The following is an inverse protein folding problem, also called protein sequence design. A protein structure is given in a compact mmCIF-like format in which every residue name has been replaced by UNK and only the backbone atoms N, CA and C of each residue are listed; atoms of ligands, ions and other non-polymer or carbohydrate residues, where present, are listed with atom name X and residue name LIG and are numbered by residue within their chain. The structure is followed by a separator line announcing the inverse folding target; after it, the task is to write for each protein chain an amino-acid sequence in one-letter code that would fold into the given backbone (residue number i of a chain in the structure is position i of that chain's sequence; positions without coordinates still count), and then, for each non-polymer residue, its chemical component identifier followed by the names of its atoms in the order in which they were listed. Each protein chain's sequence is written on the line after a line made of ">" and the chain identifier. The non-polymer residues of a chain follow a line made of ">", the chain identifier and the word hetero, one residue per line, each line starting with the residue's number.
data_IF_954036937189
#
_entry.id   IF_954036937189
#
_cell.length_a   1.000
_cell.length_b   1.000
_cell.length_c   1.000
_cell.angle_alpha   90.00
_cell.angle_beta   90.00
_cell.angle_gamma   90.00
#
_symmetry.space_group_name_H-M   'P 1'
#
loop_
_entity.id
_entity.type
_entity.pdbx_description
1 polymer ?
#
# COMPACT_ATOMS: atom_id res chain seq x y z
N UNK A 1 -11.84 -18.76 -19.35
CA UNK A 1 -12.63 -17.82 -18.55
C UNK A 1 -13.82 -18.64 -18.18
N UNK A 2 -14.00 -19.87 -18.44
CA UNK A 2 -15.19 -20.79 -17.92
C UNK A 2 -14.35 -20.99 -16.62
N UNK A 3 -13.49 -21.97 -16.78
CA UNK A 3 -12.72 -22.46 -15.33
C UNK A 3 -12.79 -21.72 -14.40
N UNK A 4 -12.55 -19.84 -14.58
CA UNK A 4 -11.93 -19.22 -13.87
C UNK A 4 -13.61 -18.78 -12.75
N UNK A 5 -14.84 -18.63 -13.96
CA UNK A 5 -15.95 -18.90 -13.23
C UNK A 5 -16.37 -19.84 -12.36
N UNK A 6 -16.28 -21.08 -12.75
CA UNK A 6 -16.26 -22.50 -12.25
C UNK A 6 -15.67 -22.35 -10.53
N UNK A 7 -14.54 -21.58 -10.48
CA UNK A 7 -13.49 -21.43 -9.33
C UNK A 7 -14.55 -20.58 -8.54
N UNK A 8 -14.91 -19.55 -9.12
CA UNK A 8 -15.63 -18.35 -8.42
C UNK A 8 -16.49 -18.73 -7.54
N UNK A 9 -17.63 -19.93 -8.46
CA UNK A 9 -19.02 -20.18 -7.78
C UNK A 9 -18.94 -21.47 -6.98
N UNK A 10 -17.64 -22.14 -6.81
CA UNK A 10 -17.19 -23.35 -6.09
C UNK A 10 -16.42 -22.36 -4.83
N UNK A 11 -15.93 -21.31 -4.92
CA UNK A 11 -15.24 -20.95 -4.02
C UNK A 11 -16.78 -20.00 -2.96
N UNK A 12 -17.26 -19.24 -4.09
CA UNK A 12 -18.55 -18.66 -3.15
C UNK A 12 -19.98 -19.46 -2.53
N UNK A 13 -19.97 -21.17 -3.12
CA UNK A 13 -20.77 -21.96 -3.08
C UNK A 13 -20.34 -22.36 -1.00
N UNK A 14 -19.34 -22.64 -0.94
CA UNK A 14 -18.20 -23.03 -0.33
C UNK A 14 -18.24 -22.38 1.08
N UNK A 15 -18.34 -20.52 0.48
CA UNK A 15 -18.42 -19.57 1.86
C UNK A 15 -19.84 -19.35 1.90
N UNK A 16 -20.63 -19.81 1.08
CA UNK A 16 -22.08 -19.59 1.74
C UNK A 16 -22.51 -20.73 2.80
N UNK A 17 -22.48 -21.83 2.01
CA UNK A 17 -22.60 -23.14 2.60
C UNK A 17 -22.39 -23.23 4.38
N UNK A 18 -20.85 -22.72 4.42
CA UNK A 18 -20.15 -22.38 6.02
C UNK A 18 -20.74 -21.17 6.57
N UNK A 19 -21.80 -20.26 6.25
CA UNK A 19 -22.29 -19.50 7.14
C UNK A 19 -23.02 -19.30 8.01
N UNK A 20 -24.01 -20.61 7.64
CA UNK A 20 -24.89 -21.08 8.78
C UNK A 20 -24.91 -21.33 9.89
N UNK A 21 -23.51 -21.55 10.81
CA UNK A 21 -22.69 -22.00 11.75
C UNK A 21 -22.69 -20.70 13.21
N UNK A 22 -22.75 -19.49 12.53
CA UNK A 22 -22.02 -18.56 13.97
C UNK A 22 -23.30 -17.42 13.98
N UNK A 23 -24.09 -17.18 14.44
CA UNK A 23 -24.83 -16.37 14.84
C UNK A 23 -24.01 -14.94 15.51
N UNK A 24 -22.79 -14.61 15.53
CA UNK A 24 -22.12 -13.57 16.42
C UNK A 24 -21.28 -13.42 16.22
N UNK A 25 -21.13 -12.93 15.29
CA UNK A 25 -19.46 -12.20 14.61
C UNK A 25 -20.08 -10.27 14.30
N UNK A 26 -18.85 -9.52 14.90
CA UNK A 26 -18.82 -8.62 15.06
C UNK A 26 -18.92 -7.75 13.75
N UNK A 27 -19.52 -6.79 14.12
CA UNK A 27 -20.26 -6.18 12.18
C UNK A 27 -19.37 -5.40 11.41
N UNK A 28 -18.21 -4.64 12.66
CA UNK A 28 -17.71 -3.86 12.26
C UNK A 28 -16.08 -3.94 12.87
N UNK A 29 -15.31 -3.34 12.21
CA UNK A 29 -13.65 -3.28 12.82
C UNK A 29 -13.10 -1.76 12.23
N UNK A 30 -12.24 -1.76 13.05
CA UNK A 30 -11.19 -0.32 12.98
C UNK A 30 -10.12 -1.05 12.94
N UNK A 31 -8.76 -0.79 12.01
CA UNK A 31 -7.65 -1.34 11.87
C UNK A 31 -6.38 -0.14 11.63
N UNK A 32 -5.55 -0.13 12.31
CA UNK A 32 -4.10 0.41 12.09
C UNK A 32 -3.26 -0.34 11.38
N UNK A 33 -2.61 -0.53 10.76
CA UNK A 33 -1.68 -1.06 9.60
C UNK A 33 -0.52 0.09 9.45
N UNK A 34 0.76 -0.56 9.35
CA UNK A 34 1.89 -0.25 8.91
C UNK A 34 2.61 -1.30 7.84
N UNK A 35 3.10 -1.18 6.61
CA UNK A 35 3.70 -1.51 6.21
C UNK A 35 5.02 -1.02 5.25
N UNK A 36 6.07 -2.07 5.05
CA UNK A 36 7.43 -1.88 4.58
C UNK A 36 7.39 -2.74 3.51
N UNK A 37 7.63 -2.09 2.40
CA UNK A 37 8.07 -2.74 1.14
C UNK A 37 9.07 -3.05 0.95
N UNK A 38 9.86 -4.01 -0.22
CA UNK A 38 10.85 -4.09 -0.94
C UNK A 38 11.40 -3.38 -1.75
N UNK A 39 10.73 -2.17 -2.08
CA UNK A 39 11.10 -0.58 -2.79
C UNK A 39 11.58 0.40 -1.87
N UNK A 40 12.05 -0.36 -0.64
CA UNK A 40 12.44 0.83 -0.12
C UNK A 40 11.11 2.06 0.24
N UNK A 41 9.53 1.84 0.42
CA UNK A 41 9.03 2.64 0.55
C UNK A 41 8.04 1.84 1.91
N UNK A 42 8.10 3.09 3.03
CA UNK A 42 6.41 2.72 4.42
C UNK A 42 5.29 3.22 3.69
N UNK A 43 4.41 2.37 4.06
CA UNK A 43 3.08 3.12 4.37
C UNK A 43 2.37 2.88 5.41
N UNK A 44 1.58 3.57 5.99
CA UNK A 44 0.32 3.72 7.33
C UNK A 44 -0.90 3.75 6.83
N UNK A 45 -1.86 3.57 7.18
CA UNK A 45 -2.90 3.41 7.11
C UNK A 45 -4.17 3.05 8.45
N UNK A 46 -5.20 3.36 7.91
CA UNK A 46 -6.27 3.16 9.02
C UNK A 46 -7.24 2.82 8.20
N UNK A 47 -8.02 1.93 8.72
CA UNK A 47 -9.09 1.10 7.72
C UNK A 47 -10.19 0.65 8.76
N UNK A 48 -11.53 0.38 8.10
CA UNK A 48 -12.52 0.17 8.71
C UNK A 48 -13.62 -1.08 7.76
N UNK A 49 -13.97 -1.70 8.24
CA UNK A 49 -14.75 -3.09 7.35
C UNK A 49 -15.53 -3.04 7.98
N UNK A 50 -16.92 -3.69 7.17
CA UNK A 50 -17.93 -3.51 7.07
C UNK A 50 -17.96 -4.99 7.09
N UNK A 51 -17.98 -5.95 8.08
CA UNK A 51 -18.73 -7.42 7.78
C UNK A 51 -19.87 -7.72 7.52
N UNK A 52 -20.53 -8.51 6.75
CA UNK A 52 -21.77 -8.87 6.21
C UNK A 52 -22.24 -10.35 6.86
N UNK A 53 -20.69 -11.29 6.38
CA UNK A 53 -20.92 -13.01 6.69
C UNK A 53 -19.89 -12.90 7.36
N UNK A 54 -19.54 -13.70 8.41
CA UNK A 54 -18.10 -14.03 8.96
C UNK A 54 -17.19 -14.40 8.12
N UNK A 55 -16.74 -14.17 6.51
CA UNK A 55 -16.28 -14.81 6.00
C UNK A 55 -16.08 -13.59 4.51
N UNK A 56 -16.97 -12.56 4.45
CA UNK A 56 -16.96 -11.77 3.62
C UNK A 56 -17.80 -10.38 4.01
N UNK A 57 -16.47 -9.06 3.97
CA UNK A 57 -16.87 -7.69 4.00
C UNK A 57 -16.47 -6.54 3.06
N UNK A 58 -16.65 -5.61 3.27
CA UNK A 58 -16.05 -4.92 2.36
C UNK A 58 -15.23 -3.35 3.41
N UNK A 59 -14.63 -3.21 2.73
CA UNK A 59 -13.70 -1.86 3.98
C UNK A 59 -13.20 -0.85 3.05
N UNK A 60 -12.75 0.24 3.88
CA UNK A 60 -12.05 1.37 3.44
C UNK A 60 -11.05 2.05 4.09
N UNK A 61 -9.97 2.02 3.75
CA UNK A 61 -8.36 2.47 4.75
C UNK A 61 -8.08 4.27 3.55
N UNK A 62 -7.81 4.98 4.43
CA UNK A 62 -6.99 6.36 4.29
C UNK A 62 -5.61 6.25 4.76
N UNK A 63 -5.03 6.10 4.33
CA UNK A 63 -3.43 6.10 4.65
C UNK A 63 -2.40 7.41 3.76
N UNK A 64 -1.02 6.93 3.99
CA UNK A 64 0.02 7.88 3.59
C UNK A 64 1.29 7.02 3.17
N UNK A 65 2.07 6.75 2.37
CA UNK A 65 2.65 5.95 2.21
C UNK A 65 4.08 7.20 1.95
N UNK A 66 5.29 6.71 2.08
CA UNK A 66 6.87 7.66 1.27
C UNK A 66 7.67 6.47 1.20
N UNK A 67 8.27 6.91 0.36
CA UNK A 67 9.48 6.42 -0.36
C UNK A 67 10.37 7.00 0.59
N UNK A 68 11.82 5.97 0.91
CA UNK A 68 12.88 6.20 1.69
C UNK A 68 14.25 5.84 1.00
N UNK A 69 14.05 4.81 0.36
CA UNK A 69 15.12 4.53 -0.52
C UNK A 69 15.64 5.24 -2.07
N UNK A 70 16.82 5.83 -1.84
CA UNK A 70 16.98 6.55 -2.95
C UNK A 70 17.76 6.01 -4.35
N UNK A 71 17.75 5.78 -5.14
CA UNK A 71 18.55 4.85 -6.60
C UNK A 71 18.81 6.27 -7.32
N UNK A 72 19.61 6.66 -7.64
CA UNK A 72 19.88 7.57 -8.94
C UNK A 72 20.24 9.41 -7.95
N UNK A 73 21.19 9.99 -8.32
CA UNK A 73 20.67 11.32 -8.17
C UNK A 73 21.07 12.32 -9.20
N UNK A 74 20.00 12.39 -10.00
CA UNK A 74 19.70 13.53 -11.19
C UNK A 74 20.77 14.74 -10.66
N UNK A 75 21.55 15.16 -12.41
CA UNK A 75 22.65 15.58 -11.89
C UNK A 75 22.55 16.43 -13.38
N UNK A 76 22.86 17.48 -13.73
CA UNK A 76 23.46 18.59 -14.83
C UNK A 76 24.70 19.28 -15.42
N UNK A 77 23.90 20.16 -16.15
CA UNK A 77 25.42 21.17 -16.27
C UNK A 77 24.76 21.93 -15.34
N UNK A 78 25.99 22.40 -14.13
CA UNK A 78 25.81 23.27 -13.14
C UNK A 78 24.95 22.91 -11.95
N UNK A 79 24.38 21.78 -12.39
CA UNK A 79 23.37 21.60 -11.07
C UNK A 79 23.05 20.03 -10.44
N UNK A 80 22.62 19.81 -9.28
CA UNK A 80 22.13 18.23 -8.65
C UNK A 80 21.39 18.25 -7.88
N UNK A 81 20.54 17.36 -7.33
CA UNK A 81 19.71 17.19 -7.12
C UNK A 81 20.18 16.82 -5.37
N UNK A 82 19.87 17.62 -4.50
CA UNK A 82 20.19 17.41 -3.23
C UNK A 82 20.12 16.24 -2.49
N UNK A 83 20.87 15.72 -1.76
CA UNK A 83 20.46 14.18 -1.28
C UNK A 83 19.26 14.78 -0.07
N UNK A 84 18.89 15.56 1.12
CA UNK A 84 18.89 15.89 1.85
C UNK A 84 17.95 15.94 2.18
N UNK A 85 16.94 16.10 1.13
CA UNK A 85 15.71 16.91 0.08
C UNK A 85 15.14 16.32 -0.77
N UNK A 86 15.03 15.15 -0.52
CA UNK A 86 13.89 14.12 -1.73
C UNK A 86 12.85 13.66 -0.71
N UNK A 87 11.80 13.86 -1.62
CA UNK A 87 10.14 13.11 -0.93
C UNK A 87 9.54 12.92 -1.94
N UNK A 88 9.15 11.89 -2.40
CA UNK A 88 7.92 11.51 -2.55
C UNK A 88 6.95 11.00 -1.56
N UNK A 89 6.01 10.82 -1.80
CA UNK A 89 4.82 10.67 -0.48
C UNK A 89 3.52 11.13 -1.58
N UNK A 90 2.69 9.90 -0.82
CA UNK A 90 1.10 10.38 -1.74
C UNK A 90 0.28 9.85 -0.14
N UNK A 91 -1.29 10.71 -0.39
CA UNK A 91 -2.56 9.98 0.74
C UNK A 91 -3.12 9.25 -0.43
N UNK A 92 -3.75 8.52 0.32
CA UNK A 92 -4.48 7.68 -0.50
C UNK A 92 -5.68 7.56 0.01
N UNK A 93 -6.69 6.92 -0.86
CA UNK A 93 -7.75 6.31 -0.30
C UNK A 93 -8.04 4.71 -0.91
N UNK A 94 -8.12 3.99 -0.08
CA UNK A 94 -8.59 2.31 -0.74
C UNK A 94 -9.94 2.01 -0.46
N UNK A 95 -10.89 1.72 -0.71
CA UNK A 95 -11.97 0.50 -1.43
C UNK A 95 -11.23 -0.61 -1.16
N UNK A 96 -11.76 -1.68 -0.66
CA UNK A 96 -11.53 -2.84 -0.61
C UNK A 96 -12.44 -4.31 -0.18
N UNK A 97 -12.16 -5.50 -0.68
CA UNK A 97 -13.27 -6.59 -0.34
C UNK A 97 -12.39 -7.38 1.15
N UNK A 98 -12.83 -7.17 1.85
CA UNK A 98 -12.57 -8.33 3.01
C UNK A 98 -12.72 -10.11 2.62
N UNK A 99 -11.63 -11.27 2.53
CA UNK A 99 -12.61 -12.39 2.22
C UNK A 99 -11.83 -12.74 3.83
N UNK A 100 -12.49 -13.62 4.50
CA UNK A 100 -11.79 -14.39 5.94
C UNK A 100 -12.12 -16.13 5.70
N UNK A 101 -11.25 -16.85 5.65
CA UNK A 101 -11.10 -17.89 6.20
C UNK A 101 -12.33 -18.33 7.16
N UNK A 102 -12.73 -19.88 7.19
CA UNK A 102 -13.14 -20.25 8.48
C UNK A 102 -11.87 -20.45 9.74
N UNK A 103 -12.03 -20.80 10.66
CA UNK A 103 -10.95 -21.05 11.80
C UNK A 103 -10.05 -21.91 11.06
N UNK A 104 -9.22 -21.81 10.99
CA UNK A 104 -7.79 -22.78 10.76
C UNK A 104 -7.32 -23.63 11.80
N UNK A 105 -7.04 -23.14 12.68
CA UNK A 105 -6.39 -23.60 14.22
C UNK A 105 -7.45 -22.79 15.13
N UNK A 106 -7.41 -23.47 16.59
CA UNK A 106 -7.78 -22.59 17.66
C UNK A 106 -6.65 -22.90 18.67
N UNK A 107 -6.67 -22.49 19.45
CA UNK A 107 -5.47 -22.42 20.64
C UNK A 107 -5.65 -21.00 21.58
N UNK A 108 -6.52 -21.91 22.58
CA UNK A 108 -6.99 -21.54 23.61
C UNK A 108 -8.42 -20.48 23.41
N UNK A 109 -8.50 -19.13 23.43
CA UNK A 109 -9.10 -18.35 22.91
C UNK A 109 -8.52 -17.84 21.55
N UNK A 110 -8.02 -17.64 21.08
CA UNK A 110 -6.96 -17.37 19.22
C UNK A 110 -7.66 -17.82 18.35
N UNK A 111 -8.36 -17.76 18.08
CA UNK A 111 -8.64 -18.35 16.22
C UNK A 111 -7.77 -17.86 15.19
N UNK A 112 -6.84 -18.66 14.45
CA UNK A 112 -5.92 -18.60 14.09
C UNK A 112 -7.22 -18.52 12.20
N UNK A 113 -7.06 -17.49 11.05
CA UNK A 113 -7.90 -17.43 10.06
C UNK A 113 -6.83 -17.25 8.71
N UNK A 114 -6.95 -17.19 7.43
CA UNK A 114 -6.44 -16.62 6.49
C UNK A 114 -7.29 -15.52 5.93
N UNK A 115 -6.67 -14.81 5.40
CA UNK A 115 -6.93 -13.21 5.10
C UNK A 115 -7.16 -13.05 3.08
N UNK A 116 -7.42 -12.55 2.37
CA UNK A 116 -7.40 -12.17 1.26
C UNK A 116 -7.99 -11.04 1.25
N UNK A 117 -7.56 -9.69 0.70
CA UNK A 117 -8.31 -8.36 0.60
C UNK A 117 -8.16 -7.30 -0.36
N UNK A 118 -8.65 -8.20 -1.59
CA UNK A 118 -7.94 -6.76 -2.90
C UNK A 118 -8.87 -5.79 -2.35
N UNK A 119 -8.02 -5.05 -3.21
CA UNK A 119 -8.44 -3.14 -2.78
C UNK A 119 -8.14 -2.32 -4.30
N UNK A 120 -8.38 -1.28 -4.20
CA UNK A 120 -8.36 -0.09 -5.22
C UNK A 120 -7.86 1.03 -4.53
N UNK A 121 -6.59 1.54 -4.78
CA UNK A 121 -5.62 2.82 -4.21
C UNK A 121 -6.12 3.98 -5.60
N UNK A 122 -6.15 4.92 -4.49
CA UNK A 122 -6.69 6.25 -5.11
C UNK A 122 -5.51 7.46 -4.36
N UNK A 123 -4.40 7.55 -5.03
CA UNK A 123 -3.00 8.54 -4.78
C UNK A 123 -3.54 9.95 -4.88
N UNK A 124 -3.66 10.65 -3.82
CA UNK A 124 -2.99 11.91 -4.13
C UNK A 124 -1.42 12.54 -4.37
N UNK A 125 -0.44 12.22 -5.47
CA UNK A 125 0.32 11.91 -5.96
C UNK A 125 1.06 13.19 -5.58
N UNK A 126 1.83 13.64 -4.75
CA UNK A 126 2.85 14.87 -4.85
C UNK A 126 4.02 14.07 -4.52
N UNK A 127 4.91 14.96 -5.33
CA UNK A 127 6.79 14.62 -5.47
C UNK A 127 7.78 15.96 -5.40
N UNK A 128 8.54 16.33 -4.74
CA UNK A 128 9.48 16.98 -4.56
C UNK A 128 11.12 16.60 -4.59
N UNK A 129 11.63 17.72 -5.15
CA UNK A 129 13.16 17.71 -4.92
C UNK A 129 13.68 18.95 -5.15
N UNK A 130 14.62 19.39 -4.14
CA UNK A 130 15.41 20.84 -3.85
C UNK A 130 16.72 20.25 -5.19
N UNK A 131 16.98 21.06 -6.00
CA UNK A 131 18.20 21.65 -6.92
C UNK A 131 19.40 22.26 -6.43
N UNK A 132 20.25 21.58 -6.18
CA UNK A 132 21.35 22.56 -6.15
C UNK A 132 22.23 23.18 -6.92
N UNK A 133 22.33 24.51 -7.37
CA UNK A 133 22.79 24.99 -8.50
C UNK A 133 24.25 25.61 -7.92
N UNK A 134 25.12 24.75 -8.82
CA UNK A 134 26.57 24.61 -8.28
C UNK A 134 27.39 25.88 -9.03
N UNK A 135 27.73 26.83 -8.18
CA UNK A 135 28.90 27.39 -8.27
C UNK A 135 30.24 27.00 -8.57
N UNK A 136 31.45 28.75 -9.06
CA UNK A 136 32.65 27.81 -8.85
C UNK A 136 33.26 26.62 -7.33
N UNK A 137 33.68 25.83 -7.89
CA UNK A 137 34.71 24.40 -7.11
C UNK A 137 33.42 23.67 -6.35
N UNK A 138 32.51 23.19 -7.46
CA UNK A 138 31.17 22.59 -6.89
C UNK A 138 30.20 23.27 -5.62
N UNK A 139 30.42 24.32 -4.97
CA UNK A 139 29.42 24.97 -4.03
C UNK A 139 28.11 25.30 -4.10
N UNK A 140 27.60 25.19 -3.46
CA UNK A 140 25.67 25.46 -3.77
C UNK A 140 25.93 26.91 -3.84
N UNK A 141 25.77 27.06 -4.44
CA UNK A 141 25.29 28.86 -5.40
C UNK A 141 23.63 29.13 -4.71
N UNK A 142 22.61 28.26 -5.32
CA UNK A 142 21.35 28.82 -4.68
C UNK A 142 20.95 27.38 -4.95
N UNK A 143 19.23 27.30 -4.52
CA UNK A 143 18.37 26.01 -4.46
C UNK A 143 17.03 26.16 -4.86
N UNK A 144 16.91 25.14 -5.63
CA UNK A 144 15.41 25.45 -5.92
C UNK A 144 14.62 24.25 -6.39
N UNK A 145 13.16 24.22 -5.82
CA UNK A 145 12.55 23.61 -5.29
C UNK A 145 11.74 23.30 -6.66
N UNK A 146 11.45 21.83 -7.02
CA UNK A 146 10.78 21.38 -8.02
C UNK A 146 9.98 20.16 -7.68
N UNK A 147 8.97 20.65 -8.27
CA UNK A 147 7.62 19.61 -7.92
C UNK A 147 6.52 19.13 -8.83
N UNK A 148 6.23 18.06 -9.36
CA UNK A 148 5.14 17.34 -9.49
C UNK A 148 3.90 16.56 -8.66
N UNK A 149 3.01 16.41 -9.67
CA UNK A 149 1.91 15.55 -9.40
C UNK A 149 1.53 14.49 -10.37
N UNK A 150 2.73 14.54 -11.36
CA UNK A 150 2.80 13.01 -12.52
C UNK A 150 2.92 12.07 -11.72
N UNK A 151 2.61 11.29 -10.88
CA UNK A 151 2.59 9.77 -10.40
C UNK A 151 1.44 9.10 -10.70
N UNK A 152 1.32 7.84 -10.41
CA UNK A 152 0.75 7.17 -10.01
C UNK A 152 -0.72 7.30 -9.54
N UNK A 153 -1.83 7.64 -9.97
CA UNK A 153 -3.37 8.14 -8.99
C UNK A 153 -4.17 6.89 -9.05
N UNK A 154 -4.02 5.75 -9.85
CA UNK A 154 -4.81 4.37 -9.55
C UNK A 154 -4.02 3.63 -9.27
N UNK A 155 -4.15 2.65 -8.48
CA UNK A 155 -3.23 1.04 -8.04
C UNK A 155 -4.06 0.26 -7.95
N UNK A 156 -4.21 -1.06 -8.68
CA UNK A 156 -4.88 -2.86 -7.86
C UNK A 156 -3.95 -2.74 -6.86
N UNK A 157 -4.09 -3.46 -5.86
CA UNK A 157 -3.42 -4.37 -4.62
C UNK A 157 -4.26 -5.14 -4.21
N UNK A 158 -3.70 -6.74 -3.55
CA UNK A 158 -4.01 -7.74 -2.52
C UNK A 158 -3.00 -7.97 -1.85
N UNK A 159 -3.51 -7.89 -0.34
CA UNK A 159 -3.33 -8.35 0.83
C UNK A 159 -3.78 -9.65 1.07
N UNK A 160 -2.43 -10.47 1.39
CA UNK A 160 -3.25 -12.03 1.50
C UNK A 160 -2.09 -12.55 3.01
N UNK A 161 -2.80 -12.88 4.30
CA UNK A 161 -2.53 -13.43 5.09
C UNK A 161 -2.88 -14.11 5.78
N UNK A 162 -2.40 -13.75 7.67
CA UNK A 162 -3.44 -14.78 8.47
C UNK A 162 -4.05 -13.49 9.20
N UNK A 163 -4.68 -14.11 10.17
CA UNK A 163 -5.35 -13.61 11.00
C UNK A 163 -5.13 -14.11 12.23
N UNK A 164 -5.11 -13.21 13.92
CA UNK A 164 -5.33 -13.92 14.78
C UNK A 164 -6.45 -13.10 15.71
N UNK A 165 -7.32 -13.94 16.06
CA UNK A 165 -8.62 -13.17 16.83
C UNK A 165 -8.42 -13.39 18.16
N UNK A 166 -8.09 -12.67 19.04
CA UNK A 166 -8.72 -13.25 20.36
C UNK A 166 -9.16 -12.12 21.40
N UNK A 167 -10.61 -12.39 21.28
CA UNK A 167 -11.80 -11.41 21.96
C UNK A 167 -12.49 -10.48 20.82
N UNK A 168 -12.16 -9.36 21.08
CA UNK A 168 -12.73 -8.22 20.22
C UNK A 168 -11.28 -7.65 19.18
N UNK A 169 -9.90 -8.32 19.80
CA UNK A 169 -8.98 -7.80 19.12
C UNK A 169 -8.63 -8.72 18.29
N UNK A 170 -8.25 -8.05 16.49
CA UNK A 170 -7.46 -9.28 15.97
C UNK A 170 -5.94 -8.71 16.00
N UNK A 171 -4.86 -9.39 15.39
CA UNK A 171 -4.05 -9.04 15.12
C UNK A 171 -3.84 -9.84 13.25
N UNK A 172 -3.16 -8.52 12.54
CA UNK A 172 -3.54 -9.33 10.76
C UNK A 172 -1.85 -9.16 10.75
N UNK A 173 -1.05 -9.79 9.79
CA UNK A 173 0.28 -9.84 9.20
C UNK A 173 0.26 -10.65 7.60
N UNK A 174 0.73 -10.45 7.02
CA UNK A 174 1.26 -10.72 5.92
C UNK A 174 1.77 -10.07 4.73
N UNK A 175 1.00 -10.42 3.66
CA UNK A 175 2.00 -9.81 2.12
C UNK A 175 1.21 -9.20 1.44
N UNK A 176 1.70 -8.06 0.62
CA UNK A 176 1.16 -6.92 -0.03
C UNK A 176 1.95 -6.84 -1.37
N UNK A 177 0.70 -7.16 -2.30
CA UNK A 177 1.04 -7.03 -3.74
C UNK A 177 0.23 -6.01 -4.11
N UNK A 178 0.94 -4.66 -5.54
CA UNK A 178 0.56 -3.79 -5.40
C UNK A 178 1.04 -3.10 -6.87
N UNK A 179 0.43 -3.24 -8.01
CA UNK A 179 0.49 -2.46 -9.16
C UNK A 179 1.27 -0.64 -9.18
N UNK A 180 0.86 -0.10 -7.69
CA UNK A 180 1.59 0.95 -7.52
C UNK A 180 3.26 1.20 -8.09
N UNK A 181 3.21 2.21 -8.67
CA UNK A 181 4.58 2.97 -9.21
C UNK A 181 5.48 4.21 -8.54
N UNK A 182 5.85 3.03 -7.38
CA UNK A 182 6.82 4.15 -6.61
C UNK A 182 7.98 5.02 -7.10
N UNK A 183 8.42 5.13 -8.20
CA UNK A 183 9.13 5.79 -8.40
C UNK A 183 8.26 6.82 -9.66
N UNK A 184 7.08 6.55 -9.91
CA UNK A 184 6.35 7.51 -10.83
C UNK A 184 6.94 9.12 -10.94
N UNK A 185 6.57 9.51 -9.67
CA UNK A 185 6.77 11.12 -8.91
C UNK A 185 8.24 11.31 -10.03
N UNK A 186 9.09 10.69 -9.17
CA UNK A 186 10.62 10.93 -8.96
C UNK A 186 11.19 11.16 -10.72
N UNK A 187 10.38 10.11 -11.27
CA UNK A 187 11.01 10.00 -13.11
C UNK A 187 9.86 11.09 -13.60
N UNK A 188 9.14 11.95 -13.33
CA UNK A 188 8.26 12.70 -13.83
C UNK A 188 8.59 13.70 -13.64
N UNK A 189 9.64 14.52 -12.91
CA UNK A 189 10.49 15.65 -12.48
C UNK A 189 11.24 16.04 -13.46
N UNK A 190 11.56 17.45 -13.85
CA UNK A 190 11.90 18.05 -14.89
C UNK A 190 12.70 18.96 -14.47
N UNK A 191 13.97 19.29 -14.76
CA UNK A 191 14.65 20.46 -14.27
C UNK A 191 15.79 20.63 -15.74
N UNK A 192 15.85 21.65 -16.15
CA UNK A 192 16.61 22.38 -16.81
C UNK A 192 16.60 21.47 -18.49
N UNK A 193 15.40 21.14 -18.53
CA UNK A 193 14.98 20.15 -19.89
C UNK A 193 15.39 18.68 -19.77
N UNK A 194 16.13 18.22 -18.22
CA UNK A 194 16.56 17.28 -18.42
C UNK A 194 14.97 16.38 -17.57
N UNK A 195 14.55 15.34 -18.08
CA UNK A 195 13.90 14.44 -17.55
C UNK A 195 14.54 13.30 -16.60
N UNK A 196 13.96 13.06 -15.39
CA UNK A 196 14.42 12.74 -14.32
C UNK A 196 14.85 11.07 -14.90
N UNK A 197 13.94 10.85 -15.73
CA UNK A 197 13.40 9.20 -16.19
C UNK A 197 14.79 8.11 -16.35
N UNK A 198 15.57 8.72 -16.20
CA UNK A 198 16.82 8.00 -16.63
C UNK A 198 17.66 7.51 -14.96
N UNK A 199 17.26 8.81 -14.43
CA UNK A 199 17.81 8.04 -12.99
C UNK A 199 17.57 7.55 -12.19
N UNK A 200 16.16 6.96 -12.38
CA UNK A 200 15.21 5.81 -11.35
C UNK A 200 14.81 4.96 -12.27
N UNK A 201 14.87 3.85 -11.55
CA UNK A 201 14.26 2.47 -12.15
C UNK A 201 13.04 2.66 -12.61
N UNK A 202 12.97 1.96 -13.56
CA UNK A 202 11.91 1.62 -14.63
C UNK A 202 10.58 1.38 -13.88
N UNK A 203 9.56 1.19 -13.83
CA UNK A 203 8.19 0.89 -13.69
C UNK A 203 8.34 -0.72 -12.91
N UNK A 204 8.19 -0.36 -11.51
CA UNK A 204 8.33 -1.81 -10.16
C UNK A 204 6.92 -1.61 -9.63
N UNK A 205 6.36 -2.84 -10.07
CA UNK A 205 5.24 -3.14 -8.96
C UNK A 205 6.00 -3.12 -7.29
N UNK A 206 4.82 -2.51 -6.62
CA UNK A 206 5.38 -2.13 -4.72
C UNK A 206 4.80 -3.55 -4.46
N UNK A 207 5.56 -4.23 -3.59
CA UNK A 207 5.14 -5.33 -3.19
C UNK A 207 6.25 -5.50 -1.32
N UNK A 208 5.45 -5.96 -0.22
CA UNK A 208 6.28 -5.81 0.82
C UNK A 208 5.47 -6.56 2.21
N UNK A 209 5.71 -6.47 3.15
CA UNK A 209 5.50 -7.03 4.68
C UNK A 209 4.03 -5.84 5.22
N UNK A 210 3.30 -6.44 5.99
CA UNK A 210 2.19 -6.01 6.24
C UNK A 210 1.87 -5.92 7.83
N UNK A 211 1.79 -5.26 8.83
CA UNK A 211 1.33 -5.60 10.04
C UNK A 211 0.44 -4.98 10.37
N UNK A 212 -0.81 -5.27 10.88
CA UNK A 212 -2.54 -4.78 11.53
C UNK A 212 -2.88 -4.81 12.68
N UNK A 213 -2.89 -4.19 13.31
CA UNK A 213 -3.96 -4.18 14.91
C UNK A 213 -5.36 -4.01 14.60
N UNK A 214 -6.42 -4.52 15.02
CA UNK A 214 -7.79 -4.53 14.57
C UNK A 214 -8.45 -4.61 15.63
N UNK A 215 -9.59 -3.37 16.21
CA UNK A 215 -10.69 -3.83 17.12
C UNK A 215 -12.14 -4.12 16.56
N UNK A 216 -12.44 -4.55 16.85
CA UNK A 216 -14.11 -5.47 16.24
C UNK A 216 -15.06 -5.38 17.21
N UNK A 217 -16.38 -4.91 16.87
CA UNK A 217 -17.13 -4.35 17.42
C UNK A 217 -18.91 -4.10 16.71
#
# INVERSE_FOLDING_TARGET
>A
MKKILTLLYLLGSVLVASAQGDDSFNKNSIALEGELTLQGTWQVDVSYHRIFTPYVGVGASVGMWKQVSYHGVPEGNGWIVSSDYREAEDFFLRPSLCLVSPTVLKIADAKLKLFAEPGFMMNIPWGNVFVDLLGNYNTTKDVVNVHTSKGTWYAFDCKLGLSVDVGDMSIWTGYKFSTLDTYALRRNLVYDNVRFNDFYPKKKCMHGVFLAVSYNF
#
